data_IF_440637749786
#
_entry.id   IF_440637749786
#
_cell.length_a   1.000
_cell.length_b   1.000
_cell.length_c   1.000
_cell.angle_alpha   90.00
_cell.angle_beta   90.00
_cell.angle_gamma   90.00
#
_symmetry.space_group_name_H-M   'P 1'
#
loop_
_entity.id
_entity.type
_entity.pdbx_description
1 polymer ?
#
# COMPACT_ATOMS: atom_id res chain seq x y z
N UNK A 1 -28.12 -29.96 -3.21
CA UNK A 1 -27.75 -28.16 -2.25
C UNK A 1 -26.76 -27.85 -2.52
N UNK A 2 -26.94 -27.57 -3.94
CA UNK A 2 -26.01 -26.55 -4.47
C UNK A 2 -25.65 -25.17 -4.02
N UNK A 3 -26.87 -24.94 -4.04
CA UNK A 3 -27.27 -23.53 -2.94
C UNK A 3 -26.41 -23.55 -1.52
N UNK A 4 -26.03 -24.58 -1.10
CA UNK A 4 -25.51 -24.68 0.04
C UNK A 4 -24.27 -24.01 -0.36
N UNK A 5 -23.56 -24.68 -0.57
CA UNK A 5 -22.01 -24.48 -1.05
C UNK A 5 -22.18 -22.94 -1.27
N UNK A 6 -22.52 -22.54 -2.63
CA UNK A 6 -22.33 -21.06 -2.17
C UNK A 6 -22.99 -19.74 -1.03
N UNK A 7 -23.85 -20.69 -0.73
CA UNK A 7 -24.34 -19.61 1.05
C UNK A 7 -22.91 -20.21 1.52
N UNK A 8 -22.40 -21.15 2.07
CA UNK A 8 -20.96 -20.95 2.02
C UNK A 8 -19.90 -20.49 2.25
N UNK A 9 -19.95 -19.93 1.04
CA UNK A 9 -19.21 -18.62 0.16
C UNK A 9 -19.39 -17.55 0.61
N UNK A 10 -20.26 -17.25 1.05
CA UNK A 10 -20.77 -15.63 1.30
C UNK A 10 -20.66 -15.74 2.81
N UNK A 11 -20.97 -16.66 3.85
CA UNK A 11 -21.05 -16.76 4.64
C UNK A 11 -19.18 -16.35 5.37
N UNK A 12 -18.34 -17.21 4.38
CA UNK A 12 -17.04 -16.62 4.45
C UNK A 12 -16.47 -15.82 3.93
N UNK A 13 -17.69 -14.65 3.76
CA UNK A 13 -16.55 -13.39 3.22
C UNK A 13 -16.95 -12.61 4.38
N UNK A 14 -15.24 -11.94 5.08
CA UNK A 14 -15.00 -11.58 6.14
C UNK A 14 -15.16 -9.67 5.31
N UNK A 15 -15.79 -8.83 6.28
CA UNK A 15 -15.76 -7.57 5.91
C UNK A 15 -13.97 -7.03 5.85
N UNK A 16 -13.67 -5.71 4.80
CA UNK A 16 -12.40 -5.31 5.01
C UNK A 16 -12.28 -4.43 4.01
N UNK A 17 -11.20 -3.53 4.46
CA UNK A 17 -11.21 -1.90 3.70
C UNK A 17 -9.66 -1.96 3.14
N UNK A 18 -9.67 -1.97 1.93
CA UNK A 18 -8.49 -1.95 1.08
C UNK A 18 -8.23 -0.49 0.10
N UNK A 19 -6.91 -0.11 0.52
CA UNK A 19 -6.35 1.16 -0.02
C UNK A 19 -6.64 1.09 -1.58
N UNK A 20 -6.99 1.63 -2.70
CA UNK A 20 -6.91 1.67 -3.59
C UNK A 20 -6.45 2.51 -4.29
N UNK A 21 -4.90 2.56 -4.62
CA UNK A 21 -3.93 3.87 -5.01
C UNK A 21 -4.27 3.84 -6.54
N UNK A 22 -3.86 4.97 -7.08
CA UNK A 22 -4.60 6.08 -8.33
C UNK A 22 -2.72 6.28 -8.35
N UNK A 23 -2.30 5.66 -9.47
CA UNK A 23 -0.72 6.50 -10.12
C UNK A 23 -0.77 6.67 -11.69
N UNK A 24 0.46 7.40 -11.82
CA UNK A 24 0.87 7.36 -12.78
C UNK A 24 2.12 6.26 -13.32
N UNK A 25 1.66 5.72 -13.96
CA UNK A 25 2.74 4.19 -14.62
C UNK A 25 2.59 3.31 -13.68
N UNK A 26 1.04 2.60 -13.76
CA UNK A 26 1.31 1.51 -12.63
C UNK A 26 1.17 0.16 -12.89
N UNK A 27 1.84 0.02 -14.19
CA UNK A 27 3.62 -1.07 -14.09
C UNK A 27 4.27 -0.86 -13.53
N UNK A 28 4.98 0.42 -13.43
CA UNK A 28 6.16 0.44 -12.71
C UNK A 28 5.90 0.35 -11.35
N UNK A 29 4.71 1.02 -11.00
CA UNK A 29 4.09 1.16 -9.58
C UNK A 29 4.09 -0.24 -9.11
N UNK A 30 3.68 -1.29 -9.43
CA UNK A 30 3.57 -2.44 -9.52
C UNK A 30 4.84 -2.94 -8.87
N UNK A 31 5.77 -2.70 -10.17
CA UNK A 31 7.27 -3.28 -9.69
C UNK A 31 7.75 -2.77 -8.70
N UNK A 32 7.64 -1.25 -8.47
CA UNK A 32 8.13 -0.96 -7.05
C UNK A 32 7.61 -1.36 -6.03
N UNK A 33 6.43 -1.78 -5.64
CA UNK A 33 6.00 -2.03 -4.62
C UNK A 33 6.70 -3.63 -4.17
N UNK A 34 6.43 -4.28 -5.22
CA UNK A 34 6.91 -6.13 -5.09
C UNK A 34 8.52 -5.70 -4.86
N UNK A 35 9.06 -4.81 -5.54
CA UNK A 35 10.80 -4.68 -4.88
C UNK A 35 10.81 -4.36 -3.45
N UNK A 36 10.62 -2.61 -3.49
CA UNK A 36 10.45 -1.71 -2.35
C UNK A 36 9.81 -3.06 -0.77
N UNK A 37 8.73 -3.36 -1.18
CA UNK A 37 7.99 -4.27 -0.04
C UNK A 37 7.71 -5.70 0.45
N UNK A 38 8.32 -6.30 -0.57
CA UNK A 38 8.27 -7.58 -1.29
C UNK A 38 6.30 -8.17 -1.22
N UNK A 39 5.87 -6.78 -1.57
CA UNK A 39 4.87 -7.13 -2.16
C UNK A 39 4.44 -8.59 -3.15
N UNK A 40 3.52 -9.33 -3.01
CA UNK A 40 2.50 -10.44 -4.05
C UNK A 40 1.79 -9.67 -4.62
N UNK A 41 1.85 -10.44 -5.86
CA UNK A 41 0.54 -10.27 -6.41
C UNK A 41 -0.75 -11.26 -6.22
N UNK A 42 -2.08 -10.38 -5.83
CA UNK A 42 -2.92 -11.78 -5.80
C UNK A 42 -4.16 -11.78 -6.73
N UNK A 43 -3.98 -10.62 -7.56
CA UNK A 43 -4.89 -10.24 -8.64
C UNK A 43 -3.85 -9.47 -9.63
N UNK A 44 -4.41 -9.70 -10.92
CA UNK A 44 -3.63 -8.79 -11.80
C UNK A 44 -4.37 -8.80 -13.03
N UNK A 45 -5.21 -7.58 -14.13
CA UNK A 45 -5.49 -7.53 -15.04
C UNK A 45 -4.80 -6.46 -16.12
N UNK A 46 -4.68 -7.11 -16.72
CA UNK A 46 -3.18 -6.17 -17.72
C UNK A 46 -4.65 -5.50 -18.55
N UNK A 47 -4.07 -4.43 -19.17
CA UNK A 47 -4.32 -3.32 -20.40
C UNK A 47 -3.65 -2.77 -20.87
N UNK A 48 -3.40 -2.56 -22.38
CA UNK A 48 -2.35 -1.63 -22.91
C UNK A 48 -1.90 -0.80 -22.35
N UNK A 49 -0.64 -1.03 -22.19
CA UNK A 49 0.03 0.18 -21.30
C UNK A 49 0.10 0.57 -20.08
N UNK A 50 -1.27 -0.37 -19.04
CA UNK A 50 -1.14 -0.21 -17.58
C UNK A 50 -1.60 -1.12 -17.10
N UNK A 51 -2.12 -1.38 -15.81
CA UNK A 51 -2.35 -3.08 -15.11
C UNK A 51 -3.42 -2.49 -14.01
N UNK A 52 -4.60 -3.26 -13.66
CA UNK A 52 -4.63 -2.66 -12.50
C UNK A 52 -4.38 -4.37 -11.64
N UNK A 53 -4.01 -4.26 -10.09
CA UNK A 53 -3.71 -5.35 -9.72
C UNK A 53 -3.98 -5.26 -8.56
N UNK A 54 -4.23 -6.31 -7.52
CA UNK A 54 -4.15 -6.24 -5.96
C UNK A 54 -2.76 -6.93 -5.64
N UNK A 55 -2.31 -6.39 -4.26
CA UNK A 55 -1.09 -6.32 -4.06
C UNK A 55 -1.35 -6.75 -2.34
N UNK A 56 -0.30 -7.63 -1.96
CA UNK A 56 0.13 -7.82 -0.50
C UNK A 56 1.17 -7.53 0.33
N UNK A 57 1.20 -7.43 1.17
CA UNK A 57 2.14 -6.95 1.84
C UNK A 57 1.89 -8.29 2.82
N UNK A 58 2.77 -9.16 2.80
CA UNK A 58 2.43 -10.16 4.30
C UNK A 58 1.41 -9.77 4.70
N UNK A 59 0.06 -9.92 3.79
CA UNK A 59 -1.05 -10.32 4.22
C UNK A 59 -1.95 -9.15 4.27
N UNK A 60 -1.36 -8.06 4.32
CA UNK A 60 -2.00 -6.27 4.28
C UNK A 60 -1.95 -6.00 2.43
N UNK A 61 -3.42 -5.95 2.22
CA UNK A 61 -3.52 -5.77 0.72
C UNK A 61 -4.03 -4.64 0.17
N UNK A 62 -3.69 -4.38 -0.76
CA UNK A 62 -4.20 -2.90 -1.21
C UNK A 62 -4.13 -3.23 -3.08
N UNK A 63 -4.79 -1.89 -3.35
CA UNK A 63 -4.68 -2.04 -5.23
C UNK A 63 -3.97 -1.16 -5.59
N UNK A 64 -3.71 -1.17 -6.97
CA UNK A 64 -3.29 0.04 -7.32
C UNK A 64 -3.70 -0.31 -8.61
N UNK A 65 -3.47 0.59 -9.57
CA UNK A 65 -4.55 0.81 -10.95
C UNK A 65 -4.03 2.18 -11.26
N UNK A 66 -4.06 2.25 -12.94
CA UNK A 66 -3.11 3.69 -13.75
C UNK A 66 -4.43 4.93 -13.09
N UNK A 67 -3.91 6.10 -12.76
CA UNK A 67 -4.75 7.31 -12.67
C UNK A 67 -5.16 7.47 -13.73
N UNK A 68 -6.43 7.96 -14.26
CA UNK A 68 -7.32 8.18 -15.04
C UNK A 68 -6.67 10.14 -15.67
N UNK A 69 -6.33 10.54 -16.48
CA UNK A 69 -6.21 11.46 -16.87
C UNK A 69 -7.27 12.63 -16.62
N UNK A 70 -8.70 11.70 -16.77
CA UNK A 70 -9.52 13.02 -16.54
C UNK A 70 -9.67 13.63 -15.50
N UNK A 71 -9.62 12.69 -14.26
CA UNK A 71 -9.35 12.87 -12.98
C UNK A 71 -8.41 13.24 -12.28
N UNK A 72 -7.56 13.84 -12.92
CA UNK A 72 -6.64 14.71 -12.83
C UNK A 72 -6.74 16.00 -11.42
N UNK A 73 -6.80 16.46 -10.72
CA UNK A 73 -7.37 17.37 -9.98
C UNK A 73 -5.75 18.36 -10.05
N UNK A 74 -5.52 19.50 -10.85
CA UNK A 74 -4.69 20.14 -10.75
C UNK A 74 -4.18 20.75 -9.39
N UNK A 75 -4.84 21.26 -8.82
CA UNK A 75 -4.85 22.38 -7.52
C UNK A 75 -4.56 20.94 -6.23
N UNK A 76 -4.42 19.60 -6.69
CA UNK A 76 -4.45 18.76 -5.74
C UNK A 76 -3.03 18.89 -4.75
N UNK A 77 -2.95 19.94 -3.42
CA UNK A 77 -1.51 19.81 -2.98
C UNK A 77 -1.37 19.09 -1.66
N UNK A 78 -2.29 18.77 -1.14
CA UNK A 78 -2.02 17.99 -0.07
C UNK A 78 -2.53 16.66 0.05
N UNK A 79 -2.32 15.45 0.72
CA UNK A 79 -2.76 13.87 0.76
C UNK A 79 -3.43 13.82 1.88
N UNK A 80 -4.64 13.50 1.51
CA UNK A 80 -5.77 13.19 2.80
C UNK A 80 -5.52 11.90 3.06
N UNK A 81 -5.11 10.66 2.13
CA UNK A 81 -4.95 9.23 2.99
C UNK A 81 -3.28 9.13 2.87
N UNK A 82 -3.25 8.29 3.77
CA UNK A 82 -1.81 8.14 4.26
C UNK A 82 -1.85 6.51 4.33
N UNK A 83 -0.85 5.03 4.06
CA UNK A 83 -0.89 4.05 4.68
C UNK A 83 -0.19 3.96 5.68
N UNK A 84 -0.57 2.98 6.78
CA UNK A 84 0.00 3.20 8.11
C UNK A 84 0.06 1.52 7.93
N UNK A 85 1.57 1.28 8.20
CA UNK A 85 2.47 -0.54 7.79
C UNK A 85 3.07 -0.30 8.65
N UNK A 86 2.21 -1.51 9.96
CA UNK A 86 2.60 -1.79 11.37
C UNK A 86 3.40 -3.22 10.80
N UNK A 87 4.96 -3.24 11.30
CA UNK A 87 5.30 -3.95 10.83
C UNK A 87 6.34 -4.11 12.46
N UNK A 88 7.00 -5.40 12.50
CA UNK A 88 7.93 -5.71 13.32
C UNK A 88 9.24 -5.02 13.39
N UNK A 89 9.83 -4.62 11.86
CA UNK A 89 11.29 -4.02 12.01
C UNK A 89 11.12 -3.12 11.04
N UNK A 90 10.38 -2.27 11.48
CA UNK A 90 10.15 -0.78 10.43
C UNK A 90 11.57 -0.50 9.93
N UNK A 91 12.60 -0.14 10.70
CA UNK A 91 13.51 0.23 10.69
C UNK A 91 14.38 -0.24 9.54
N UNK A 92 14.52 -1.35 9.30
CA UNK A 92 15.04 -2.45 8.21
C UNK A 92 14.36 -2.47 6.58
N UNK A 93 12.66 -2.19 6.99
CA UNK A 93 11.48 -1.97 5.82
C UNK A 93 12.03 -0.71 5.32
N UNK A 94 12.13 0.25 6.33
CA UNK A 94 12.26 1.73 6.12
C UNK A 94 13.22 1.45 4.70
N UNK A 95 14.69 1.25 5.21
CA UNK A 95 15.89 1.66 4.87
C UNK A 95 15.74 0.99 3.47
N UNK A 96 15.47 -0.17 3.31
CA UNK A 96 14.72 -1.28 2.01
C UNK A 96 14.11 -0.37 1.06
N UNK A 97 12.94 0.50 2.25
CA UNK A 97 11.93 0.89 0.56
C UNK A 97 12.42 2.50 0.17
N UNK A 98 13.52 3.26 1.13
CA UNK A 98 14.42 4.19 0.27
C UNK A 98 15.19 3.95 -0.65
N UNK A 99 16.23 2.40 -0.62
CA UNK A 99 17.22 2.65 -1.31
C UNK A 99 16.22 2.18 -2.93
N UNK A 100 15.00 1.43 -2.84
CA UNK A 100 14.26 1.34 -3.82
C UNK A 100 13.74 2.47 -4.76
N UNK A 101 14.05 4.04 -4.11
CA UNK A 101 13.62 5.03 -4.63
C UNK A 101 12.58 6.11 -4.43
N UNK A 102 12.09 5.72 -2.50
CA UNK A 102 10.89 6.21 -1.55
C UNK A 102 12.23 7.55 -1.17
N UNK A 103 11.34 8.65 -0.70
CA UNK A 103 12.04 10.09 0.30
C UNK A 103 11.74 9.70 1.36
N UNK A 104 12.45 10.30 2.63
CA UNK A 104 11.80 10.59 3.57
C UNK A 104 11.34 11.56 4.07
N UNK A 105 9.94 11.90 4.59
CA UNK A 105 9.68 12.49 4.89
C UNK A 105 9.88 13.01 6.35
N UNK A 106 10.03 11.62 7.12
CA UNK A 106 10.32 11.75 8.50
C UNK A 106 10.74 10.62 9.16
N UNK A 107 11.77 10.94 9.74
CA UNK A 107 12.90 9.34 9.93
C UNK A 107 12.02 8.60 10.87
N UNK A 108 12.31 7.84 11.23
CA UNK A 108 11.58 6.75 12.08
C UNK A 108 11.92 7.47 13.64
N UNK A 109 11.39 7.61 13.95
CA UNK A 109 11.29 7.86 15.83
C UNK A 109 10.33 7.34 16.85
N UNK A 110 10.50 7.93 17.96
CA UNK A 110 9.52 6.97 18.85
C UNK A 110 9.46 8.27 19.67
N UNK A 111 7.81 8.39 20.10
CA UNK A 111 7.00 9.23 20.34
C UNK A 111 5.34 8.84 20.33
N UNK A 112 5.07 9.61 21.55
CA UNK A 112 3.19 9.53 21.10
C UNK A 112 3.10 7.77 21.28
N UNK A 113 3.33 7.47 21.83
CA UNK A 113 3.30 5.39 21.82
C UNK A 113 3.73 4.71 20.54
N UNK A 114 4.22 5.33 19.74
CA UNK A 114 4.65 4.42 18.66
C UNK A 114 6.21 4.84 17.99
N UNK A 115 7.12 3.91 17.44
CA UNK A 115 8.09 4.01 16.90
C UNK A 115 7.79 3.96 15.30
N UNK A 116 8.12 4.78 14.75
CA UNK A 116 7.12 5.21 12.96
C UNK A 116 8.32 6.59 12.26
N UNK A 117 8.62 6.42 11.18
CA UNK A 117 8.63 7.11 10.04
C UNK A 117 7.71 6.96 9.38
N UNK A 118 8.04 8.45 7.96
CA UNK A 118 7.13 8.52 6.98
C UNK A 118 7.81 8.76 5.74
N UNK A 119 7.61 8.40 5.06
CA UNK A 119 8.05 8.32 3.36
C UNK A 119 6.99 8.18 2.35
N UNK A 120 7.45 9.10 1.23
CA UNK A 120 6.57 8.91 0.27
C UNK A 120 7.74 8.33 -0.96
N UNK A 121 6.21 7.65 -1.24
CA UNK A 121 6.79 6.73 -2.56
C UNK A 121 7.07 7.16 -4.12
N UNK A 122 7.61 6.99 -5.28
CA UNK A 122 7.88 7.67 -6.10
C UNK A 122 6.85 8.29 -6.82
N UNK A 123 5.69 7.28 -6.58
CA UNK A 123 4.28 7.70 -6.81
C UNK A 123 3.11 9.12 -6.38
N UNK A 124 3.93 9.30 -5.07
CA UNK A 124 3.17 10.70 -4.91
C UNK A 124 2.83 10.22 -3.52
N UNK A 125 2.27 8.72 -3.10
CA UNK A 125 2.00 8.27 -2.09
C UNK A 125 2.22 8.12 -0.63
N UNK A 126 2.15 8.60 0.27
CA UNK A 126 2.67 8.75 1.44
C UNK A 126 2.80 7.34 2.56
N UNK A 127 3.96 6.88 3.13
CA UNK A 127 3.64 5.54 3.96
C UNK A 127 4.28 5.96 5.23
N UNK A 128 3.35 5.29 6.14
CA UNK A 128 4.23 5.40 7.85
C UNK A 128 4.43 4.14 8.43
N UNK A 129 5.50 3.90 8.62
CA UNK A 129 6.41 2.53 8.88
C UNK A 129 6.77 2.69 10.29
N UNK A 130 6.13 1.69 11.18
CA UNK A 130 6.00 1.62 12.72
C UNK A 130 5.59 0.63 13.13
N UNK A 131 5.73 0.37 14.39
CA UNK A 131 4.69 -0.06 15.11
C UNK A 131 4.59 0.48 16.56
N UNK A 132 3.54 -0.25 17.46
CA UNK A 132 3.07 0.96 18.86
C UNK A 132 3.96 0.34 19.68
N UNK A 133 4.85 1.07 20.46
CA UNK A 133 5.25 0.85 21.59
C UNK A 133 4.57 -0.03 22.55
N UNK A 134 5.23 -0.98 23.68
CA UNK A 134 4.28 -1.57 24.20
C UNK A 134 4.52 -0.25 25.82
N UNK A 135 3.12 -0.31 26.15
CA UNK A 135 2.59 0.36 27.63
C UNK A 135 3.80 -0.37 28.66
N UNK A 136 4.68 0.47 29.29
CA UNK A 136 5.85 0.11 30.40
C UNK A 136 4.91 0.16 31.80
#
# INVERSE_FOLDING_TARGET
>A
MSSTKETNIIKDIKTSIAPWLSVKNSVAAVEFYKLAFGAVELYRLDMPGEVVAQLSIDGAEFWVSEESSENVEPARAEVSVRMILTVADPDSLFAQVLQAGAITVFPIEEGHGWRIGRLKDPFGHHWEIGYPLKDS
#
